data_IF_299393230869
#
_entry.id   IF_299393230869
#
_cell.length_a   1.000
_cell.length_b   1.000
_cell.length_c   1.000
_cell.angle_alpha   90.00
_cell.angle_beta   90.00
_cell.angle_gamma   90.00
#
_symmetry.space_group_name_H-M   'P 1'
#
loop_
_entity.id
_entity.type
_entity.pdbx_description
1 polymer ?
#
# COMPACT_ATOMS: atom_id res chain seq x y z
N UNK A 1 -12.51 -14.96 11.82
CA UNK A 1 -11.67 -14.99 11.97
C UNK A 1 -11.51 -14.47 13.35
N UNK A 2 -10.52 -14.32 14.37
CA UNK A 2 -10.08 -14.08 15.45
C UNK A 2 -10.03 -12.80 16.00
N UNK A 3 -9.85 -11.99 16.84
CA UNK A 3 -9.27 -10.42 17.03
C UNK A 3 -8.12 -10.90 16.51
N UNK A 4 -7.17 -11.07 17.45
CA UNK A 4 -5.78 -11.23 17.14
C UNK A 4 -5.53 -11.38 15.65
N UNK A 5 -6.28 -12.43 14.52
CA UNK A 5 -5.67 -12.60 13.55
C UNK A 5 -5.99 -11.45 12.43
N UNK A 6 -7.10 -10.54 13.19
CA UNK A 6 -7.71 -8.97 12.08
C UNK A 6 -6.84 -7.69 13.01
N UNK A 7 -6.31 -8.19 13.94
CA UNK A 7 -5.24 -7.31 14.33
C UNK A 7 -3.79 -7.37 13.89
N UNK A 8 -3.12 -8.67 13.45
CA UNK A 8 -2.38 -8.98 12.46
C UNK A 8 -2.54 -8.77 10.78
N UNK A 9 -3.45 -9.45 10.65
CA UNK A 9 -3.86 -8.48 9.41
C UNK A 9 -3.85 -6.70 9.56
N UNK A 10 -4.21 -5.94 9.93
CA UNK A 10 -4.24 -4.55 10.32
C UNK A 10 -2.73 -3.75 9.96
N UNK A 11 -1.85 -4.75 10.63
CA UNK A 11 -0.59 -4.75 11.33
C UNK A 11 -0.08 -5.01 9.78
N UNK A 12 0.02 -5.88 9.21
CA UNK A 12 0.95 -5.91 7.74
C UNK A 12 0.19 -5.37 6.53
N UNK A 13 -1.13 -4.64 6.37
CA UNK A 13 -1.39 -3.93 5.29
C UNK A 13 -1.12 -2.79 5.69
N UNK A 14 -1.13 -1.82 7.23
CA UNK A 14 -0.77 -0.83 7.70
C UNK A 14 1.10 -0.64 7.03
N UNK A 15 1.59 -1.38 7.33
CA UNK A 15 3.39 -1.64 7.10
C UNK A 15 3.24 -1.86 5.39
N UNK A 16 2.69 -2.45 4.81
CA UNK A 16 2.70 -2.42 3.10
C UNK A 16 2.28 -1.36 2.48
N UNK A 17 1.19 -0.70 3.52
CA UNK A 17 0.99 1.12 2.90
C UNK A 17 2.07 2.25 3.20
N UNK A 18 2.74 1.62 4.57
CA UNK A 18 3.73 2.46 4.90
C UNK A 18 5.03 2.70 4.02
N UNK A 19 5.64 1.05 2.80
CA UNK A 19 6.71 0.87 2.35
C UNK A 19 6.10 1.61 1.11
N UNK A 20 4.81 1.48 0.74
CA UNK A 20 4.12 2.17 -0.41
C UNK A 20 4.15 3.28 -0.37
N UNK A 21 3.99 4.01 0.49
CA UNK A 21 3.89 5.31 0.71
C UNK A 21 5.46 6.01 0.56
N UNK A 22 6.89 5.16 0.98
CA UNK A 22 8.18 5.79 1.20
C UNK A 22 8.77 5.78 -0.33
N UNK A 23 8.85 7.22 -0.91
CA UNK A 23 9.23 6.87 -2.25
C UNK A 23 11.13 6.45 -2.15
N UNK A 24 11.79 7.48 -0.91
CA UNK A 24 12.86 7.45 -0.69
C UNK A 24 13.59 5.67 -0.61
N UNK A 25 12.51 5.14 0.23
CA UNK A 25 12.70 3.82 0.39
C UNK A 25 12.67 3.13 -0.16
N UNK A 26 11.85 3.48 -1.18
CA UNK A 26 11.48 2.39 -2.82
C UNK A 26 13.04 3.36 -3.78
N UNK A 27 13.30 4.42 -3.66
CA UNK A 27 14.42 4.45 -4.42
C UNK A 27 15.90 4.05 -4.40
N UNK A 28 16.01 4.07 -2.88
CA UNK A 28 16.95 2.99 -2.15
C UNK A 28 16.90 1.54 -2.53
N UNK A 29 15.91 0.90 -2.33
CA UNK A 29 15.56 -0.89 -2.48
C UNK A 29 15.76 -0.89 -3.85
N UNK A 30 15.12 -0.79 -4.46
CA UNK A 30 14.51 -0.77 -5.80
C UNK A 30 15.90 -0.69 -7.20
N UNK A 31 16.98 0.20 -6.58
CA UNK A 31 18.17 0.60 -7.37
C UNK A 31 19.60 0.02 -6.66
N UNK A 32 19.37 -1.25 -5.68
CA UNK A 32 20.07 -1.99 -5.03
C UNK A 32 21.27 -1.47 -3.91
N UNK A 33 20.93 0.15 -3.84
CA UNK A 33 21.23 1.17 -2.52
C UNK A 33 21.37 0.91 -1.25
N UNK A 34 20.32 0.12 -1.20
CA UNK A 34 20.18 -0.18 0.43
C UNK A 34 20.88 -1.42 0.56
N UNK A 35 21.83 -1.33 1.96
CA UNK A 35 23.11 -2.43 2.41
C UNK A 35 22.38 -3.76 2.65
N UNK A 36 21.24 -3.74 2.83
CA UNK A 36 20.76 -5.48 3.27
C UNK A 36 19.31 -5.49 2.86
N UNK A 37 18.76 -4.68 2.03
CA UNK A 37 17.25 -4.92 1.83
C UNK A 37 17.13 -4.38 -0.15
N UNK A 38 16.81 -5.28 -0.58
CA UNK A 38 16.54 -5.30 -2.00
C UNK A 38 15.39 -5.88 -2.30
N UNK A 39 14.58 -4.94 -2.70
CA UNK A 39 13.29 -4.93 -3.54
C UNK A 39 12.99 -4.47 -4.96
N UNK A 40 11.73 -4.86 -5.19
CA UNK A 40 11.45 -3.81 -6.46
C UNK A 40 10.18 -3.71 -6.84
N UNK A 41 9.63 -2.76 -7.56
CA UNK A 41 8.16 -2.27 -7.97
C UNK A 41 6.94 -3.67 -7.45
N UNK A 42 7.08 -4.52 -8.20
CA UNK A 42 6.94 -5.97 -8.47
C UNK A 42 6.35 -6.30 -7.48
N UNK A 43 7.80 -6.52 -6.15
CA UNK A 43 7.40 -6.92 -4.63
C UNK A 43 7.05 -5.97 -4.25
N UNK A 44 7.18 -4.90 -4.51
CA UNK A 44 5.97 -4.08 -3.30
C UNK A 44 4.71 -3.74 -3.67
N UNK A 45 4.32 -4.10 -5.02
CA UNK A 45 2.83 -4.99 -5.18
C UNK A 45 2.34 -6.10 -4.87
N UNK A 46 3.12 -7.25 -4.90
CA UNK A 46 2.88 -8.74 -4.86
C UNK A 46 2.81 -8.40 -2.94
N UNK A 47 3.79 -7.81 -2.18
CA UNK A 47 3.42 -7.73 -0.76
C UNK A 47 2.36 -7.04 -0.25
N UNK A 48 1.88 -6.17 -1.21
CA UNK A 48 0.58 -5.08 -0.61
C UNK A 48 -0.38 -5.94 -1.36
N UNK A 49 -0.80 -6.71 -2.23
CA UNK A 49 -2.35 -7.39 -2.42
C UNK A 49 -2.05 -8.86 -2.01
N UNK A 50 -0.58 -9.96 -2.59
CA UNK A 50 -0.78 -11.34 -2.44
C UNK A 50 -0.27 -11.90 -1.07
N UNK A 51 0.50 -11.22 -0.44
CA UNK A 51 1.12 -11.52 1.28
C UNK A 51 0.19 -10.74 2.14
N UNK A 52 -0.16 -9.65 1.82
CA UNK A 52 -1.40 -8.96 2.63
C UNK A 52 -2.80 -8.84 2.50
N UNK A 53 -3.03 -9.61 1.32
CA UNK A 53 -4.35 -9.91 0.89
C UNK A 53 -5.29 -8.61 1.11
N UNK A 54 -4.79 -7.20 0.39
CA UNK A 54 -5.37 -5.81 0.52
C UNK A 54 -6.52 -5.83 -0.06
N UNK A 55 -7.04 -6.67 -1.13
CA UNK A 55 -8.47 -6.61 -1.75
C UNK A 55 -9.47 -7.49 -0.84
N UNK A 56 -9.16 -7.84 -0.29
CA UNK A 56 -9.83 -9.17 1.06
C UNK A 56 -9.93 -8.04 2.42
N UNK A 57 -9.26 -7.42 2.31
CA UNK A 57 -9.32 -6.59 3.81
C UNK A 57 -10.29 -5.23 3.64
N UNK A 58 -10.25 -5.18 2.10
CA UNK A 58 -10.58 -3.59 1.30
C UNK A 58 -12.25 -4.42 2.35
N UNK A 59 -13.23 -5.64 1.19
CA UNK A 59 -13.81 -6.00 1.74
C UNK A 59 -14.39 -6.37 2.66
N UNK A 60 -13.44 -6.95 3.86
CA UNK A 60 -13.50 -6.93 5.36
C UNK A 60 -13.75 -5.94 5.60
N UNK A 61 -13.17 -4.42 5.61
CA UNK A 61 -13.84 -3.12 6.13
C UNK A 61 -15.12 -2.60 5.91
N UNK A 62 -15.45 -3.11 4.30
CA UNK A 62 -16.78 -2.44 3.44
C UNK A 62 -18.01 -3.20 4.35
N UNK A 63 -17.39 -4.37 4.58
CA UNK A 63 -18.86 -4.95 5.04
C UNK A 63 -19.03 -4.91 7.12
N UNK A 64 -17.79 -4.76 7.56
CA UNK A 64 -17.54 -4.87 9.14
C UNK A 64 -17.47 -3.98 9.98
N UNK A 65 -16.32 -2.75 9.14
CA UNK A 65 -16.07 -1.69 10.34
C UNK A 65 -16.72 -0.30 9.68
N UNK A 66 -18.19 -0.04 9.31
CA UNK A 66 -18.60 1.19 9.33
C UNK A 66 -18.27 2.28 9.99
N UNK A 67 -18.09 2.16 10.84
CA UNK A 67 -17.21 3.47 11.78
C UNK A 67 -15.81 3.89 10.68
N UNK A 68 -15.04 3.20 10.19
CA UNK A 68 -13.90 3.23 9.53
C UNK A 68 -14.48 3.60 7.75
N UNK A 69 -15.65 4.09 7.66
CA UNK A 69 -15.81 4.62 5.96
C UNK A 69 -15.26 5.51 5.73
N UNK A 70 -14.36 6.66 6.27
CA UNK A 70 -13.40 7.04 5.57
C UNK A 70 -11.55 6.74 5.06
N UNK A 71 -11.32 5.98 5.93
CA UNK A 71 -10.38 4.55 5.90
C UNK A 71 -11.28 3.78 4.63
N UNK A 72 -11.81 3.44 4.73
CA UNK A 72 -12.57 2.49 3.33
C UNK A 72 -12.15 3.24 2.09
N UNK A 73 -12.77 4.51 1.75
CA UNK A 73 -12.92 5.27 0.99
C UNK A 73 -11.36 4.96 0.30
N UNK A 74 -10.70 5.67 1.03
CA UNK A 74 -9.01 6.15 0.67
C UNK A 74 -8.72 4.77 0.33
N UNK A 75 -8.80 3.89 1.03
CA UNK A 75 -8.36 2.50 0.46
C UNK A 75 -8.71 1.88 -0.89
N UNK A 76 -10.43 2.05 -1.30
CA UNK A 76 -10.83 1.45 -2.44
C UNK A 76 -10.84 2.72 -3.51
N UNK A 77 -9.71 3.65 -3.42
CA UNK A 77 -9.28 4.66 -3.91
C UNK A 77 -8.03 4.31 -4.40
N UNK A 78 -7.21 3.98 -3.42
CA UNK A 78 -5.71 3.61 -4.23
C UNK A 78 -5.63 2.16 -4.78
N UNK A 79 -6.05 1.06 -4.31
CA UNK A 79 -6.87 0.37 -5.13
C UNK A 79 -7.10 0.51 -6.54
N UNK A 80 -7.52 1.28 -6.79
CA UNK A 80 -8.12 1.56 -8.35
C UNK A 80 -7.24 2.59 -8.68
N UNK A 81 -6.61 3.35 -8.37
CA UNK A 81 -4.84 3.88 -8.67
C UNK A 81 -4.03 2.72 -9.33
N UNK A 82 -4.09 2.17 -8.38
CA UNK A 82 -2.43 1.24 -8.49
C UNK A 82 -3.66 -0.07 -10.07
N UNK A 83 -4.54 -0.29 -9.70
CA UNK A 83 -4.91 -1.28 -10.55
C UNK A 83 -5.28 -0.53 -12.22
N UNK A 84 -5.58 0.59 -12.20
CA UNK A 84 -4.64 0.96 -13.67
C UNK A 84 -3.70 1.54 -13.57
N UNK A 85 -2.69 1.76 -12.97
CA UNK A 85 -1.03 2.22 -13.44
C UNK A 85 -0.52 0.61 -13.90
N UNK A 86 -1.06 -0.79 -13.12
CA UNK A 86 -0.61 -1.79 -13.53
C UNK A 86 -1.41 -2.09 -14.69
N UNK A 87 -2.05 -1.82 -15.85
CA UNK A 87 -1.93 -1.88 -16.70
C UNK A 87 -0.91 -1.92 -17.75
N UNK A 88 0.06 -1.45 -17.95
CA UNK A 88 1.06 -0.87 -18.79
C UNK A 88 2.71 -1.38 -17.78
N UNK A 89 3.41 -2.24 -18.71
CA UNK A 89 4.53 -2.73 -17.70
C UNK A 89 5.45 -1.66 -17.93
N UNK A 90 6.33 -1.62 -16.38
CA UNK A 90 7.19 -0.19 -16.63
C UNK A 90 8.18 -1.06 -15.86
N UNK A 91 9.60 -0.44 -15.63
CA UNK A 91 10.49 -0.57 -15.01
C UNK A 91 10.86 0.02 -13.53
N UNK A 92 11.61 -0.70 -12.69
CA UNK A 92 11.35 0.05 -11.28
C UNK A 92 11.76 1.41 -11.46
N UNK A 93 13.30 2.01 -12.29
CA UNK A 93 13.79 2.79 -13.00
C UNK A 93 12.59 4.26 -13.25
N UNK A 94 11.66 3.48 -14.09
CA UNK A 94 10.58 3.94 -15.14
C UNK A 94 9.65 4.92 -14.39
N UNK A 95 9.40 3.75 -13.34
CA UNK A 95 8.18 3.73 -11.91
C UNK A 95 8.70 4.72 -11.04
N UNK A 96 9.70 5.01 -10.45
CA UNK A 96 10.55 5.60 -9.19
C UNK A 96 10.57 7.37 -9.95
N UNK A 97 10.17 7.42 -11.58
CA UNK A 97 10.17 9.25 -12.14
C UNK A 97 9.29 9.30 -12.40
N UNK A 98 7.88 8.69 -12.44
CA UNK A 98 6.34 8.45 -12.76
C UNK A 98 5.98 9.43 -11.57
N UNK A 99 5.32 10.84 -12.39
CA UNK A 99 4.11 11.51 -11.47
C UNK A 99 3.27 10.41 -10.89
N UNK A 100 2.28 9.83 -11.87
CA UNK A 100 1.54 9.10 -11.76
C UNK A 100 1.85 8.21 -10.54
N UNK A 101 2.71 7.62 -10.38
CA UNK A 101 3.21 6.45 -9.08
C UNK A 101 3.61 7.85 -7.98
N UNK A 102 3.94 8.87 -8.16
CA UNK A 102 4.06 9.68 -7.38
C UNK A 102 3.05 10.11 -6.34
N UNK A 103 1.95 10.19 -7.20
CA UNK A 103 0.35 10.69 -6.71
C UNK A 103 -0.06 9.34 -5.76
N UNK A 104 0.28 8.15 -6.48
CA UNK A 104 -0.18 6.55 -5.68
C UNK A 104 0.10 6.80 -4.52
N UNK A 105 1.85 7.21 -4.36
CA UNK A 105 2.69 6.81 -3.29
C UNK A 105 1.67 8.26 -1.50
N UNK A 106 1.52 9.52 -2.64
CA UNK A 106 1.28 10.58 -2.00
C UNK A 106 -0.64 10.05 -1.08
N UNK A 107 -0.82 9.52 -1.96
CA UNK A 107 -2.10 8.63 -1.39
C UNK A 107 -2.12 7.78 -0.65
N UNK A 108 -0.87 6.47 -0.84
CA UNK A 108 -0.74 6.04 0.99
C UNK A 108 -0.47 6.72 2.28
N UNK A 109 0.26 7.98 2.08
CA UNK A 109 0.33 8.84 3.04
C UNK A 109 -1.20 9.09 3.60
N UNK A 110 -2.00 9.61 2.82
CA UNK A 110 -3.18 10.05 3.35
C UNK A 110 -3.89 9.08 4.41
N UNK A 111 -3.66 7.70 4.05
CA UNK A 111 -4.20 6.29 4.67
C UNK A 111 -3.49 6.25 6.16
N UNK A 112 -2.02 6.43 5.70
CA UNK A 112 -1.45 6.44 6.65
C UNK A 112 -1.81 7.39 8.21
N UNK A 113 -2.11 8.50 7.62
CA UNK A 113 -2.14 9.60 8.13
C UNK A 113 -3.93 9.75 8.90
N UNK A 114 -4.42 9.03 8.39
CA UNK A 114 -5.87 8.53 8.85
C UNK A 114 -5.92 7.50 10.09
N UNK A 115 -4.89 6.44 10.27
CA UNK A 115 -4.68 5.47 10.81
C UNK A 115 -3.94 5.54 12.01
N UNK A 116 -3.20 6.60 12.34
CA UNK A 116 -2.82 7.19 13.00
C UNK A 116 -3.28 8.14 14.23
N UNK A 117 -4.12 8.96 13.63
CA UNK A 117 -4.86 9.38 14.72
C UNK A 117 -5.72 8.58 15.45
N UNK A 118 -5.23 8.74 17.03
CA UNK A 118 -6.77 8.14 17.81
C UNK A 118 -8.18 8.27 17.28
N UNK A 119 -9.08 7.38 17.44
CA UNK A 119 -10.61 7.51 16.83
C UNK A 119 -11.20 6.99 18.31
#
# INVERSE_FOLDING_TARGET
MTKEQINFWKENILNSIKSLADLELQRITWTGKHPTIVSSFSETINTLYDDCEFKQYIDYIGENRKDEEEIYSKMLRIDILIEEYLKVDKKDIEVLNDPEWENITQKALEIISLWIVPR
#
